data_IF_387542662919
#
_entry.id   IF_387542662919
#
_cell.length_a   1.000
_cell.length_b   1.000
_cell.length_c   1.000
_cell.angle_alpha   90.00
_cell.angle_beta   90.00
_cell.angle_gamma   90.00
#
_symmetry.space_group_name_H-M   'P 1'
#
loop_
_entity.id
_entity.type
_entity.pdbx_description
1 polymer ?
#
# COMPACT_ATOMS: atom_id res chain seq x y z
N UNK A 1 -10.02 2.45 -11.23
CA UNK A 1 -9.80 1.25 -10.21
C UNK A 1 -10.27 -0.20 -10.70
N UNK A 2 -10.22 -0.60 -11.87
CA UNK A 2 -10.52 -2.13 -12.17
C UNK A 2 -9.37 -2.85 -11.67
N UNK A 3 -8.05 -2.59 -11.12
CA UNK A 3 -7.07 -3.29 -11.29
C UNK A 3 -7.28 -4.00 -9.51
N UNK A 4 -7.68 -3.10 -9.00
CA UNK A 4 -7.92 -3.22 -7.50
C UNK A 4 -9.15 -4.70 -6.87
N UNK A 5 -10.25 -5.19 -8.16
CA UNK A 5 -10.99 -6.51 -7.82
C UNK A 5 -10.50 -7.67 -7.55
N UNK A 6 -10.05 -7.93 -8.86
CA UNK A 6 -9.68 -9.34 -9.18
C UNK A 6 -8.84 -10.08 -8.19
N UNK A 7 -7.92 -9.53 -7.29
CA UNK A 7 -7.24 -10.47 -6.32
C UNK A 7 -7.16 -10.27 -5.45
N UNK A 8 -7.66 -9.47 -4.74
CA UNK A 8 -7.79 -9.17 -3.55
C UNK A 8 -8.91 -9.69 -2.32
N UNK A 9 -8.38 -10.73 -2.10
CA UNK A 9 -9.52 -11.33 -1.00
C UNK A 9 -9.55 -10.32 0.27
N UNK A 10 -11.16 -9.76 0.86
CA UNK A 10 -11.35 -9.41 1.51
C UNK A 10 -10.81 -9.39 3.33
N UNK A 11 -10.30 -8.62 3.85
CA UNK A 11 -9.98 -9.16 5.31
C UNK A 11 -10.69 -9.90 5.92
N UNK A 12 -12.31 -9.25 5.70
CA UNK A 12 -13.21 -10.05 6.59
C UNK A 12 -13.29 -11.08 6.05
N UNK A 13 -13.38 -11.24 4.72
CA UNK A 13 -13.30 -12.93 4.27
C UNK A 13 -12.20 -13.96 4.69
N UNK A 14 -11.21 -13.32 4.89
CA UNK A 14 -9.65 -14.00 5.57
C UNK A 14 -10.11 -14.17 6.82
N UNK A 15 -10.59 -13.37 7.81
CA UNK A 15 -10.74 -13.65 9.43
C UNK A 15 -12.31 -14.18 9.35
N UNK A 16 -13.62 -14.36 8.48
CA UNK A 16 -14.42 -15.56 8.93
C UNK A 16 -13.84 -17.39 8.02
N UNK A 17 -13.08 -16.86 7.46
CA UNK A 17 -11.96 -18.20 7.08
C UNK A 17 -11.30 -18.87 8.28
N UNK A 18 -10.59 -18.07 8.82
CA UNK A 18 -9.64 -18.22 10.00
C UNK A 18 -10.53 -18.69 11.23
N UNK A 19 -11.89 -18.26 11.68
CA UNK A 19 -12.84 -18.87 12.48
C UNK A 19 -13.46 -19.50 12.21
N UNK A 20 -14.02 -19.92 10.64
CA UNK A 20 -14.41 -21.32 10.74
C UNK A 20 -13.18 -22.57 10.36
N UNK A 21 -12.09 -22.36 10.31
CA UNK A 21 -11.17 -23.63 10.77
C UNK A 21 -10.77 -23.95 11.95
N UNK A 22 -10.88 -22.59 12.85
CA UNK A 22 -10.99 -22.88 14.82
C UNK A 22 -12.32 -23.76 15.07
N UNK A 23 -13.46 -23.37 14.07
CA UNK A 23 -14.84 -24.45 14.44
C UNK A 23 -14.48 -25.62 14.14
N UNK A 24 -13.12 -26.29 13.32
CA UNK A 24 -13.24 -27.55 12.63
C UNK A 24 -12.25 -27.80 13.76
N UNK A 25 -10.92 -27.13 14.32
CA UNK A 25 -10.15 -27.72 14.96
C UNK A 25 -10.75 -27.62 17.03
N UNK A 26 -11.75 -26.94 17.00
CA UNK A 26 -12.51 -27.21 18.03
C UNK A 26 -13.17 -28.21 18.05
N UNK A 27 -13.77 -28.95 17.04
CA UNK A 27 -14.33 -30.46 16.78
C UNK A 27 -13.68 -31.40 16.69
N UNK A 28 -12.48 -31.17 16.48
CA UNK A 28 -11.13 -32.63 16.40
C UNK A 28 -10.63 -32.66 17.78
N UNK A 29 -10.97 -31.82 18.94
CA UNK A 29 -11.03 -31.51 20.56
C UNK A 29 -9.78 -31.66 21.31
N UNK A 30 -8.74 -31.44 20.21
CA UNK A 30 -7.06 -31.17 20.36
C UNK A 30 -6.49 -29.93 21.17
N UNK A 31 -6.60 -30.25 22.59
CA UNK A 31 -5.38 -29.22 22.88
C UNK A 31 -4.51 -28.33 22.17
N UNK A 32 -3.87 -29.29 21.40
CA UNK A 32 -2.98 -28.32 20.82
C UNK A 32 -3.19 -26.89 20.01
N UNK A 33 -4.67 -26.69 19.57
CA UNK A 33 -5.95 -26.01 18.77
C UNK A 33 -6.39 -24.74 19.48
N UNK A 34 -6.16 -24.88 21.20
CA UNK A 34 -6.54 -23.95 22.20
C UNK A 34 -6.16 -22.37 21.62
N UNK A 35 -4.76 -22.43 21.47
CA UNK A 35 -4.15 -21.35 21.14
C UNK A 35 -4.69 -20.84 19.65
N UNK A 36 -5.55 -21.14 18.55
CA UNK A 36 -5.38 -21.01 17.16
C UNK A 36 -6.33 -19.17 16.63
N UNK A 37 -5.93 -18.49 16.26
CA UNK A 37 -5.89 -17.45 16.00
C UNK A 37 -7.74 -17.46 15.71
N UNK A 38 -8.39 -16.25 15.93
CA UNK A 38 -9.84 -15.88 15.86
C UNK A 38 -10.26 -14.79 14.93
N UNK A 39 -8.96 -13.71 14.80
CA UNK A 39 -9.02 -12.99 14.57
C UNK A 39 -7.77 -12.55 13.61
N UNK A 40 -7.68 -11.59 12.02
CA UNK A 40 -6.69 -11.50 11.10
C UNK A 40 -5.71 -10.86 12.65
N UNK A 41 -5.74 -10.05 13.25
CA UNK A 41 -4.76 -9.40 14.11
C UNK A 41 -3.92 -10.49 14.71
N UNK A 42 -4.34 -11.73 15.64
CA UNK A 42 -3.94 -12.38 16.32
C UNK A 42 -3.29 -13.48 15.77
N UNK A 43 -4.01 -13.85 13.86
CA UNK A 43 -2.91 -14.08 13.58
C UNK A 43 -1.87 -13.69 12.88
N UNK A 44 -1.54 -12.66 12.50
CA UNK A 44 -0.30 -11.87 12.12
C UNK A 44 0.77 -11.54 13.31
N UNK A 45 -0.02 -11.53 14.47
CA UNK A 45 0.88 -11.89 15.17
C UNK A 45 1.76 -12.98 15.68
N UNK A 46 0.86 -14.48 15.80
CA UNK A 46 1.58 -15.17 16.08
C UNK A 46 2.50 -15.43 14.73
N UNK A 47 2.12 -15.52 13.17
CA UNK A 47 2.73 -15.89 12.48
C UNK A 47 4.22 -14.62 11.86
N UNK A 48 4.14 -14.01 13.28
CA UNK A 48 4.96 -12.34 13.32
C UNK A 48 5.05 -11.78 11.51
N UNK A 49 3.67 -11.46 11.58
CA UNK A 49 3.74 -10.56 10.10
C UNK A 49 3.80 -9.24 9.89
N UNK A 50 4.52 -8.46 10.08
CA UNK A 50 4.23 -7.14 10.39
C UNK A 50 3.69 -6.52 9.29
N UNK A 51 2.59 -5.19 9.47
CA UNK A 51 1.72 -4.43 8.61
C UNK A 51 2.57 -3.50 7.82
N UNK A 52 3.40 -4.37 6.44
CA UNK A 52 4.39 -4.00 5.86
C UNK A 52 3.65 -2.68 4.72
N UNK A 53 3.28 -1.64 5.43
CA UNK A 53 2.78 -0.69 4.35
C UNK A 53 3.17 0.39 3.72
N UNK A 54 2.58 -0.09 2.27
CA UNK A 54 3.49 0.43 0.80
C UNK A 54 2.97 1.96 0.59
N UNK A 55 4.16 2.71 1.21
CA UNK A 55 3.20 4.36 0.96
C UNK A 55 3.40 4.94 0.11
N UNK A 56 2.49 5.31 -0.87
CA UNK A 56 2.34 5.64 -2.25
C UNK A 56 1.67 7.35 -1.96
N UNK A 57 1.88 8.01 -3.09
CA UNK A 57 1.67 9.42 -3.64
C UNK A 57 0.92 9.21 -4.97
N UNK A 58 -0.25 9.60 -4.41
CA UNK A 58 -1.70 9.67 -5.90
C UNK A 58 -1.56 10.87 -6.27
N UNK A 59 -1.68 11.02 -7.87
CA UNK A 59 -1.82 12.22 -8.48
C UNK A 59 -3.00 13.03 -8.15
N UNK A 60 -3.83 13.82 -7.27
CA UNK A 60 -4.92 14.29 -7.22
C UNK A 60 -6.23 14.84 -8.98
N UNK A 61 -5.04 14.92 -9.69
CA UNK A 61 -5.71 15.04 -10.51
C UNK A 61 -5.70 13.74 -12.14
N UNK A 62 -5.21 13.00 -11.86
CA UNK A 62 -5.00 11.95 -12.69
C UNK A 62 -5.13 10.22 -12.08
N UNK A 63 -4.53 10.31 -10.46
CA UNK A 63 -4.83 9.64 -9.82
C UNK A 63 -3.68 8.38 -10.05
N UNK A 64 -2.60 8.60 -10.70
CA UNK A 64 -1.44 8.12 -10.38
C UNK A 64 -0.73 7.51 -9.56
N UNK A 65 -0.13 6.55 -8.97
CA UNK A 65 0.48 6.04 -8.09
C UNK A 65 1.91 6.18 -8.40
N UNK A 66 2.78 7.34 -7.47
CA UNK A 66 3.91 7.41 -7.41
C UNK A 66 4.69 6.89 -5.99
N UNK A 67 5.96 6.43 -5.84
CA UNK A 67 6.63 5.68 -5.00
C UNK A 67 6.96 7.17 -4.18
N UNK A 68 6.35 7.16 -2.61
CA UNK A 68 7.02 8.04 -1.89
C UNK A 68 8.61 8.40 -1.45
N UNK A 69 9.49 7.82 -1.42
CA UNK A 69 10.75 8.33 -1.73
C UNK A 69 11.07 9.32 -2.91
N UNK A 70 10.97 8.23 -4.24
CA UNK A 70 10.89 9.46 -5.64
C UNK A 70 10.47 10.64 -5.35
N UNK A 71 9.29 11.02 -4.47
CA UNK A 71 8.84 12.39 -4.49
C UNK A 71 9.25 12.97 -3.44
N UNK A 72 9.57 12.81 -2.77
CA UNK A 72 10.28 13.65 -1.41
C UNK A 72 11.79 13.87 -1.52
N UNK A 73 12.51 12.69 -1.93
CA UNK A 73 13.93 13.05 -2.35
C UNK A 73 14.06 13.71 -4.22
N UNK A 74 12.91 14.04 -4.79
CA UNK A 74 13.09 14.43 -6.07
C UNK A 74 13.49 15.96 -5.78
N UNK A 75 14.93 15.64 -6.86
CA UNK A 75 15.83 16.56 -7.43
C UNK A 75 16.34 17.18 -9.01
N UNK A 76 16.38 18.23 -9.07
CA UNK A 76 15.93 18.65 -10.52
C UNK A 76 17.88 19.69 -10.18
N UNK A 77 18.72 19.57 -11.81
CA UNK A 77 19.69 20.53 -11.52
C UNK A 77 20.36 20.40 -9.96
N UNK A 78 20.40 18.93 -8.96
CA UNK A 78 21.22 18.88 -8.19
C UNK A 78 19.85 19.85 -7.02
N UNK A 79 19.30 20.21 -7.16
CA UNK A 79 18.29 21.31 -6.35
C UNK A 79 17.11 20.31 -5.61
N UNK A 80 16.87 20.35 -4.39
CA UNK A 80 15.43 19.74 -4.32
C UNK A 80 14.10 20.15 -4.62
N UNK A 81 13.71 19.76 -5.60
CA UNK A 81 12.64 20.54 -6.52
C UNK A 81 10.92 19.56 -6.38
N UNK A 82 9.99 20.15 -7.01
CA UNK A 82 8.53 19.49 -6.77
C UNK A 82 8.59 18.73 -7.92
N UNK A 83 8.73 17.80 -7.61
CA UNK A 83 8.20 16.28 -8.44
C UNK A 83 6.53 17.07 -9.31
N UNK A 84 6.69 16.96 -10.89
CA UNK A 84 5.20 17.00 -11.68
C UNK A 84 5.31 15.81 -11.81
N UNK A 85 3.61 15.47 -11.85
CA UNK A 85 2.99 14.42 -12.72
C UNK A 85 3.62 14.62 -13.95
N UNK A 86 4.11 12.91 -14.66
CA UNK A 86 4.91 12.81 -15.89
C UNK A 86 3.68 11.67 -16.51
N UNK A 87 2.55 11.46 -16.14
CA UNK A 87 1.55 10.86 -16.72
C UNK A 87 0.73 11.41 -17.52
N UNK A 88 0.77 10.38 -18.75
CA UNK A 88 -0.04 11.11 -20.06
C UNK A 88 -1.31 9.99 -20.13
N UNK A 89 -2.35 10.40 -20.21
CA UNK A 89 -3.39 9.53 -20.07
C UNK A 89 -3.66 9.38 -21.94
N UNK A 90 -3.70 8.34 -22.54
CA UNK A 90 -4.16 7.82 -23.84
C UNK A 90 -2.80 8.22 -24.56
N UNK A 91 -1.74 7.61 -24.16
CA UNK A 91 -0.69 7.29 -25.24
C UNK A 91 -0.68 7.65 -26.40
N UNK A 92 -1.88 6.78 -27.16
CA UNK A 92 -1.59 6.34 -28.37
C UNK A 92 -2.49 7.63 -28.92
N UNK A 93 -3.56 8.46 -28.39
CA UNK A 93 -3.99 9.39 -29.20
C UNK A 93 -3.01 10.79 -29.58
N UNK A 94 -3.81 11.55 -30.94
CA UNK A 94 -3.11 12.79 -31.54
C UNK A 94 -2.94 13.67 -30.35
N UNK A 95 -3.60 13.73 -28.93
CA UNK A 95 -3.99 14.88 -28.03
C UNK A 95 -2.98 14.37 -26.77
N UNK A 96 -1.81 14.23 -26.82
CA UNK A 96 -1.31 13.44 -25.81
C UNK A 96 -0.66 14.70 -24.78
N UNK A 97 -1.06 14.33 -23.74
CA UNK A 97 -0.62 15.67 -22.89
C UNK A 97 -0.39 15.33 -21.32
N UNK A 98 0.53 15.56 -20.93
CA UNK A 98 1.38 15.61 -20.09
C UNK A 98 0.35 15.91 -18.46
N UNK A 99 -0.24 15.39 -17.39
CA UNK A 99 -1.04 15.59 -16.27
C UNK A 99 -0.03 16.78 -16.21
N UNK A 100 1.26 17.41 -15.17
CA UNK A 100 2.18 18.23 -14.91
C UNK A 100 1.29 18.78 -13.80
N UNK A 101 0.47 17.97 -12.75
CA UNK A 101 -0.14 18.56 -11.30
C UNK A 101 1.41 18.27 -10.58
N UNK A 102 1.32 18.97 -9.95
CA UNK A 102 2.22 18.89 -8.26
C UNK A 102 2.56 17.77 -7.70
N UNK A 103 3.35 16.90 -6.85
CA UNK A 103 3.25 15.98 -6.03
C UNK A 103 2.95 16.38 -4.85
N UNK A 104 3.84 17.09 -4.56
CA UNK A 104 4.38 17.34 -3.09
C UNK A 104 4.21 19.39 -3.40
N UNK A 105 4.52 19.90 -1.67
CA UNK A 105 4.43 21.17 -1.80
C UNK A 105 5.98 21.11 -1.06
N UNK A 106 6.51 22.37 -1.48
CA UNK A 106 7.55 22.57 0.09
C UNK A 106 7.58 23.12 0.66
N UNK A 107 8.01 22.37 1.56
CA UNK A 107 8.30 23.48 3.37
C UNK A 107 9.64 23.73 3.60
N UNK A 108 9.97 25.25 4.15
CA UNK A 108 11.20 25.76 4.65
C UNK A 108 10.94 25.16 6.43
N UNK A 109 11.63 24.08 6.86
CA UNK A 109 12.11 23.84 8.20
C UNK A 109 13.02 24.59 9.03
N UNK A 110 13.57 25.23 9.80
CA UNK A 110 14.32 26.14 10.50
C UNK A 110 15.47 25.97 9.46
N UNK A 111 16.17 24.74 9.32
CA UNK A 111 17.33 24.86 8.24
C UNK A 111 17.35 24.28 7.32
N UNK A 112 15.83 23.38 6.39
CA UNK A 112 15.98 22.88 5.50
C UNK A 112 14.85 22.78 4.84
N UNK A 113 15.01 22.86 3.09
CA UNK A 113 13.81 22.88 2.27
C UNK A 113 13.54 21.38 2.55
N UNK A 114 11.76 20.88 2.70
CA UNK A 114 12.00 19.96 2.47
C UNK A 114 10.36 19.53 1.50
N UNK A 115 10.33 18.44 0.62
CA UNK A 115 9.26 18.39 -0.04
C UNK A 115 7.94 17.13 1.16
N UNK A 116 7.02 18.13 1.12
CA UNK A 116 6.07 17.06 1.95
C UNK A 116 4.75 16.99 0.96
N UNK A 117 4.19 15.45 1.08
CA UNK A 117 3.49 14.95 -0.56
C UNK A 117 2.27 15.19 1.04
N UNK A 118 0.90 15.32 0.10
CA UNK A 118 -0.20 15.55 0.45
C UNK A 118 -1.25 14.41 1.21
N UNK A 119 -0.85 13.12 0.48
CA UNK A 119 -1.70 12.07 0.36
C UNK A 119 -1.18 10.50 -0.14
N UNK A 120 -0.68 10.15 1.20
CA UNK A 120 -0.48 8.69 1.13
C UNK A 120 -1.31 7.32 1.52
N UNK A 121 -1.34 6.82 0.57
CA UNK A 121 -2.14 4.97 0.44
C UNK A 121 -1.23 4.23 1.29
N UNK A 122 -1.29 3.50 2.02
CA UNK A 122 -1.09 2.49 2.66
C UNK A 122 -1.78 1.41 1.98
N UNK A 123 -0.87 0.47 1.09
CA UNK A 123 -1.22 -0.35 1.01
C UNK A 123 -0.15 -1.70 1.34
N UNK A 124 -0.54 -2.91 1.82
CA UNK A 124 0.07 -4.51 1.59
C UNK A 124 -1.17 -5.04 2.02
N UNK A 125 -0.95 -6.27 1.07
CA UNK A 125 -2.30 -7.27 1.38
C UNK A 125 -1.66 -8.81 2.41
N UNK A 126 -2.55 -9.38 3.31
CA UNK A 126 -1.92 -10.23 3.76
C UNK A 126 -1.58 -11.81 3.22
N UNK A 127 -1.94 -11.35 2.01
CA UNK A 127 -1.65 -12.50 0.72
C UNK A 127 -0.19 -12.01 0.51
N UNK A 128 0.17 -10.99 -0.05
CA UNK A 128 1.44 -10.23 -0.64
C UNK A 128 2.29 -10.63 0.89
N UNK A 129 1.85 -10.34 2.07
CA UNK A 129 3.11 -10.51 3.22
C UNK A 129 3.52 -12.30 3.32
N UNK A 130 2.09 -12.95 3.49
CA UNK A 130 2.45 -14.12 3.02
C UNK A 130 3.38 -15.02 2.20
N UNK A 131 3.04 -14.52 0.41
CA UNK A 131 4.04 -15.01 -0.47
C UNK A 131 5.33 -14.46 0.17
N UNK A 132 5.79 -13.63 1.01
CA UNK A 132 7.16 -13.20 1.71
C UNK A 132 7.51 -14.36 2.35
N UNK A 133 6.85 -15.29 2.98
CA UNK A 133 6.96 -16.09 3.90
C UNK A 133 7.58 -17.16 3.72
N UNK A 134 7.31 -17.85 2.60
CA UNK A 134 7.98 -19.25 1.83
C UNK A 134 8.43 -18.82 0.08
N UNK A 135 8.82 -17.61 0.01
CA UNK A 135 9.74 -17.36 -0.93
C UNK A 135 11.06 -16.88 -0.14
#
# INVERSE_FOLDING_TARGET
>A
MKFRMRFNIPKTATESLIKFIKLLLDEIGDTAFENFPVTLYKARNILNIEDRFHSFMACMKCHKLYNKQEVEEFHQDEILAIMKCQHIEFPNSSRRQKCQTPLSHQIRLLNKVSNRIKMIYPFSTIRQQLATLYL
#
